data_IF_917371225335
#
_entry.id   IF_917371225335
#
_cell.length_a   1.000
_cell.length_b   1.000
_cell.length_c   1.000
_cell.angle_alpha   90.00
_cell.angle_beta   90.00
_cell.angle_gamma   90.00
#
_symmetry.space_group_name_H-M   'P 1'
#
loop_
_entity.id
_entity.type
_entity.pdbx_description
1 polymer ?
#
# COMPACT_ATOMS: atom_id res chain seq x y z
N UNK A 1 -2.58 7.25 7.27
CA UNK A 1 -3.39 5.87 7.24
C UNK A 1 -4.07 6.38 5.44
N UNK A 2 -3.86 6.17 4.60
CA UNK A 2 -4.09 6.24 3.19
C UNK A 2 -4.75 5.21 2.67
N UNK A 3 -6.11 5.35 2.11
CA UNK A 3 -7.50 4.40 1.98
C UNK A 3 -7.47 4.22 0.39
N UNK A 4 -7.68 3.66 -0.59
CA UNK A 4 -7.86 3.59 -1.89
C UNK A 4 -9.41 3.22 -2.33
N UNK A 5 -9.62 3.75 -3.09
CA UNK A 5 -11.17 3.29 -3.85
C UNK A 5 -12.31 3.24 -2.99
N UNK A 6 -13.28 3.55 -3.51
CA UNK A 6 -14.40 3.01 -3.11
C UNK A 6 -14.86 1.53 -3.88
N UNK A 7 -14.62 0.72 -3.55
CA UNK A 7 -14.46 -1.12 -3.31
C UNK A 7 -15.48 -1.60 -2.73
N UNK A 8 -16.57 -2.29 -3.70
CA UNK A 8 -18.03 -2.81 -3.74
C UNK A 8 -17.68 -4.16 -2.48
N UNK A 9 -17.91 -4.50 -1.50
CA UNK A 9 -18.34 -5.63 -0.92
C UNK A 9 -18.84 -6.63 -1.61
N UNK A 10 -18.56 -7.62 -2.45
CA UNK A 10 -19.22 -8.70 -3.05
C UNK A 10 -19.70 -9.26 -2.02
N UNK A 11 -18.98 -9.91 -1.39
CA UNK A 11 -19.38 -11.35 -0.29
C UNK A 11 -18.91 -11.22 1.31
N UNK A 12 -19.33 -11.55 2.12
CA UNK A 12 -18.94 -11.63 3.53
C UNK A 12 -18.35 -12.95 3.51
N UNK A 13 -17.33 -13.36 3.73
CA UNK A 13 -16.19 -14.37 3.95
C UNK A 13 -16.75 -15.22 5.27
N UNK A 14 -16.59 -14.27 6.09
CA UNK A 14 -16.85 -14.65 7.74
C UNK A 14 -17.10 -13.59 8.71
N UNK A 15 -16.85 -13.76 10.13
CA UNK A 15 -16.95 -12.64 10.67
C UNK A 15 -16.60 -11.56 10.52
N UNK A 16 -15.20 -11.43 10.58
CA UNK A 16 -14.02 -10.45 10.16
C UNK A 16 -13.72 -10.13 8.69
N UNK A 17 -14.11 -11.24 7.70
CA UNK A 17 -13.16 -10.98 6.07
C UNK A 17 -14.35 -11.02 5.35
N UNK A 18 -14.17 -9.91 4.57
CA UNK A 18 -15.14 -9.21 3.56
C UNK A 18 -14.03 -9.58 2.14
N UNK A 19 -14.68 -10.19 0.96
CA UNK A 19 -14.49 -9.86 -0.55
C UNK A 19 -14.84 -8.70 -0.73
N UNK A 20 -13.62 -7.83 -1.48
CA UNK A 20 -13.97 -7.06 -2.26
C UNK A 20 -14.31 -6.96 -3.74
N UNK A 21 -14.63 -6.02 -4.54
CA UNK A 21 -14.96 -6.29 -6.17
C UNK A 21 -13.85 -5.27 -6.56
N UNK A 22 -12.50 -5.73 -6.91
CA UNK A 22 -11.26 -5.24 -7.00
C UNK A 22 -10.74 -4.96 -8.48
N UNK A 23 -10.10 -4.33 -9.36
CA UNK A 23 -9.93 -3.95 -10.43
C UNK A 23 -9.42 -5.25 -11.32
N UNK A 24 -9.69 -5.85 -12.21
CA UNK A 24 -9.30 -6.86 -13.00
C UNK A 24 -7.26 -6.75 -13.10
N UNK A 25 -6.75 -5.57 -13.09
CA UNK A 25 -5.42 -5.23 -12.75
C UNK A 25 -4.39 -5.60 -11.26
N UNK A 26 -5.76 -5.33 -10.33
CA UNK A 26 -4.92 -5.95 -8.99
C UNK A 26 -4.01 -7.20 -8.86
N UNK A 27 -3.39 -6.48 -8.21
CA UNK A 27 -1.97 -8.17 -8.31
C UNK A 27 -2.15 -8.31 -6.41
N UNK A 28 -3.59 -8.22 -5.87
CA UNK A 28 -3.67 -8.85 -4.53
C UNK A 28 -4.73 -9.67 -4.30
N UNK A 29 -4.61 -10.04 -3.09
CA UNK A 29 -6.08 -10.93 -2.68
C UNK A 29 -7.35 -10.08 -2.67
N UNK A 30 -8.39 -10.24 -2.90
CA UNK A 30 -9.52 -9.56 -2.96
C UNK A 30 -10.42 -9.37 -1.18
N UNK A 31 -10.12 -10.55 -0.41
CA UNK A 31 -10.30 -10.67 0.85
C UNK A 31 -9.64 -9.88 1.98
N UNK A 32 -10.21 -9.09 2.61
CA UNK A 32 -9.27 -8.15 3.74
C UNK A 32 -10.30 -8.32 4.87
N UNK A 33 -9.20 -8.64 6.01
CA UNK A 33 -10.09 -8.08 7.66
C UNK A 33 -10.71 -6.78 7.56
N UNK A 34 -11.93 -6.93 8.25
CA UNK A 34 -12.67 -5.46 9.16
C UNK A 34 -11.67 -4.38 9.36
N UNK A 35 -10.79 -4.78 9.99
CA UNK A 35 -9.84 -3.45 10.60
C UNK A 35 -9.26 -2.75 9.21
N UNK A 36 -8.89 -3.06 7.89
CA UNK A 36 -8.33 -2.80 6.74
C UNK A 36 -9.53 -2.14 5.83
N UNK A 37 -10.18 -1.96 6.04
CA UNK A 37 -11.89 -1.21 5.88
C UNK A 37 -11.90 0.08 6.64
N UNK A 38 -12.75 0.83 5.17
CA UNK A 38 -13.54 2.23 6.46
C UNK A 38 -14.80 2.01 5.21
N UNK A 39 -16.02 2.34 5.66
CA UNK A 39 -16.69 2.12 5.01
C UNK A 39 -17.09 3.93 4.49
N UNK A 40 -17.53 4.21 2.80
CA UNK A 40 -17.44 5.04 2.82
C UNK A 40 -18.73 5.72 3.06
N UNK A 41 -18.44 6.67 3.68
CA UNK A 41 -20.34 7.57 4.33
C UNK A 41 -20.13 8.98 3.43
N UNK A 42 -20.94 9.33 2.45
CA UNK A 42 -20.93 10.65 1.80
C UNK A 42 -20.21 10.66 0.86
N UNK A 43 -19.86 11.89 0.63
CA UNK A 43 -18.85 12.27 -0.79
C UNK A 43 -17.44 12.09 -0.50
N UNK A 44 -17.30 11.03 -0.01
CA UNK A 44 -15.94 11.46 0.54
C UNK A 44 -14.59 10.99 -1.06
N UNK A 45 -13.88 12.01 -1.12
CA UNK A 45 -12.53 12.03 -2.34
C UNK A 45 -11.83 10.78 -1.67
N UNK A 46 -11.74 9.37 -2.12
CA UNK A 46 -10.80 8.40 -1.95
C UNK A 46 -9.80 8.47 -3.10
N UNK A 47 -9.02 7.84 -3.36
CA UNK A 47 -7.73 7.84 -4.40
C UNK A 47 -8.11 6.52 -4.87
N UNK A 48 -8.92 6.62 -6.23
CA UNK A 48 -9.66 5.97 -7.24
C UNK A 48 -8.59 4.88 -7.37
N UNK A 49 -6.98 5.02 -7.15
CA UNK A 49 -6.28 3.93 -8.50
C UNK A 49 -5.36 3.32 -7.07
N UNK A 50 -5.27 1.71 -6.78
CA UNK A 50 -4.23 1.42 -6.11
C UNK A 50 -2.89 1.85 -6.98
N UNK A 51 -1.92 1.77 -5.32
CA UNK A 51 -0.76 1.78 -5.27
C UNK A 51 -0.01 1.15 -6.72
N UNK A 52 1.11 1.38 -7.68
CA UNK A 52 1.71 1.14 -8.43
C UNK A 52 2.31 -0.71 -8.20
N UNK A 53 2.60 -0.72 -7.20
CA UNK A 53 2.93 -2.04 -6.24
C UNK A 53 1.90 -3.66 -6.17
N UNK A 54 0.59 -3.03 -6.17
CA UNK A 54 -0.65 -3.36 -6.03
C UNK A 54 -1.13 -3.78 -7.45
N UNK A 55 -0.39 -3.41 -8.46
CA UNK A 55 -1.26 -3.56 -9.58
C UNK A 55 -0.17 -4.46 -10.74
N UNK A 56 -0.79 -5.68 -11.14
CA UNK A 56 0.25 -7.19 -11.97
C UNK A 56 1.39 -6.20 -12.60
N UNK A 57 1.06 -5.44 -13.51
CA UNK A 57 1.94 -4.74 -14.84
C UNK A 57 2.93 -3.78 -14.24
N UNK A 58 2.60 -3.60 -13.14
CA UNK A 58 3.59 -2.24 -12.62
C UNK A 58 4.46 -2.22 -11.49
N UNK A 59 5.34 -3.16 -11.65
CA UNK A 59 7.07 -2.84 -10.74
C UNK A 59 7.22 -1.72 -10.43
N UNK A 60 7.10 -1.66 -8.73
CA UNK A 60 7.70 -0.62 -8.27
C UNK A 60 9.40 -0.83 -7.94
N UNK A 61 9.95 0.22 -9.39
CA UNK A 61 11.34 0.15 -9.21
C UNK A 61 11.66 0.81 -8.38
N UNK A 62 11.79 0.70 -7.08
CA UNK A 62 12.56 1.78 -5.76
C UNK A 62 14.49 1.47 -6.38
N UNK A 63 14.24 2.93 -7.14
CA UNK A 63 15.49 3.40 -7.76
C UNK A 63 16.28 4.25 -6.06
N UNK A 64 17.33 4.25 -5.77
CA UNK A 64 18.36 4.72 -4.62
C UNK A 64 18.25 6.21 -5.45
N UNK A 65 17.93 7.30 -4.40
CA UNK A 65 18.33 8.73 -4.75
C UNK A 65 19.54 9.40 -3.64
N UNK A 66 19.62 9.07 -2.39
CA UNK A 66 20.60 9.60 -1.64
C UNK A 66 19.83 8.52 -0.42
N UNK A 67 21.88 8.46 -0.13
CA UNK A 67 21.73 8.06 1.60
C UNK A 67 21.75 9.61 2.51
N UNK A 68 20.61 9.19 3.38
CA UNK A 68 19.69 10.65 4.23
C UNK A 68 20.37 10.04 5.99
N UNK A 69 21.07 9.03 6.17
CA UNK A 69 21.65 8.52 7.09
C UNK A 69 22.63 7.43 7.08
N UNK A 70 23.44 7.54 7.99
CA UNK A 70 24.33 6.26 8.65
C UNK A 70 24.43 5.97 10.28
N UNK A 71 24.30 4.73 10.43
CA UNK A 71 24.94 4.31 11.84
C UNK A 71 25.43 2.84 12.07
N UNK A 72 26.27 2.47 13.21
CA UNK A 72 26.99 1.56 13.30
C UNK A 72 25.58 0.22 13.84
N UNK A 73 25.28 -0.59 13.25
CA UNK A 73 24.66 -1.84 13.52
C UNK A 73 25.39 -2.68 14.15
N UNK A 74 25.08 -3.81 14.60
CA UNK A 74 24.99 -4.69 15.63
C UNK A 74 26.21 -5.74 14.08
N UNK A 75 25.76 -5.63 12.68
CA UNK A 75 26.01 -6.59 11.72
C UNK A 75 27.33 -5.29 11.01
N UNK A 76 27.58 -4.37 11.30
CA UNK A 76 28.13 -3.52 10.37
C UNK A 76 27.51 -2.19 10.20
N UNK A 77 27.98 -1.00 9.17
CA UNK A 77 27.81 0.05 8.90
C UNK A 77 25.67 -0.39 8.37
N UNK A 78 24.92 0.29 9.03
CA UNK A 78 23.48 0.38 8.63
C UNK A 78 23.36 1.79 7.61
N UNK A 79 22.99 2.23 6.81
CA UNK A 79 22.77 3.33 5.72
C UNK A 79 21.08 3.65 5.45
N UNK A 80 20.79 4.58 5.40
CA UNK A 80 19.52 4.88 5.50
C UNK A 80 19.04 5.62 4.07
N UNK A 81 18.50 4.76 2.97
CA UNK A 81 18.56 5.34 2.03
C UNK A 81 16.95 5.71 1.84
N UNK A 82 17.11 6.93 1.20
CA UNK A 82 15.94 7.98 0.56
C UNK A 82 15.42 6.90 -1.44
N UNK A 83 14.23 6.90 -1.48
CA UNK A 83 14.13 6.03 -2.52
C UNK A 83 13.54 7.01 -3.64
N UNK A 84 14.08 7.23 -5.01
CA UNK A 84 12.80 8.12 -5.86
C UNK A 84 11.07 7.68 -5.76
N UNK A 85 10.64 9.05 -5.73
CA UNK A 85 9.49 8.86 -5.43
C UNK A 85 8.70 8.50 -4.11
N UNK A 86 9.76 8.90 -3.49
CA UNK A 86 9.10 7.62 -1.88
C UNK A 86 9.25 9.55 -0.92
N UNK A 87 8.55 9.69 0.17
CA UNK A 87 8.98 10.37 1.60
C UNK A 87 9.73 10.53 2.17
N UNK A 88 10.29 11.29 2.38
CA UNK A 88 11.63 10.75 3.61
C UNK A 88 11.42 9.70 4.23
N UNK A 89 10.03 10.06 5.18
CA UNK A 89 9.72 9.13 6.21
C UNK A 89 9.55 7.96 5.64
N UNK A 90 8.98 7.75 4.50
CA UNK A 90 9.09 6.14 3.41
C UNK A 90 10.44 5.64 3.51
N UNK A 91 11.92 6.54 3.61
CA UNK A 91 12.98 6.20 3.33
C UNK A 91 13.89 4.78 4.57
N UNK A 92 14.48 3.90 3.64
CA UNK A 92 14.70 2.15 5.01
C UNK A 92 15.97 2.16 4.74
#
# INVERSE_FOLDING_TARGET
LRFYGPFEIVERVGAVAYRLKLPPTAAIHPVFHVSQLKAVIGDHVVEPELPVGLIEDKAVVCKPVEVIGTREGSKGLEVLVMWEGLTRDEAT
#
